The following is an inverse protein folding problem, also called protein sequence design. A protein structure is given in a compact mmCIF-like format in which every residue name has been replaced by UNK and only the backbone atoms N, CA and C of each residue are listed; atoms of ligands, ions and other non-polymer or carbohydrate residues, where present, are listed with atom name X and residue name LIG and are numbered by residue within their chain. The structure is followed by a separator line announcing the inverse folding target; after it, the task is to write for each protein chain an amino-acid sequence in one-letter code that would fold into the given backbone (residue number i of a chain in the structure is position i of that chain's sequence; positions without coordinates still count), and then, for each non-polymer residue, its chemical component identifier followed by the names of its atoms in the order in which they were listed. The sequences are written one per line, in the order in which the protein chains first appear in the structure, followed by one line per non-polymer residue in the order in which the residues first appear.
data_IF_068240652462
#
_entry.id   IF_068240652462
#
_cell.length_a   1.000
_cell.length_b   1.000
_cell.length_c   1.000
_cell.angle_alpha   90.00
_cell.angle_beta   90.00
_cell.angle_gamma   90.00
#
_symmetry.space_group_name_H-M   'P 1'
#
loop_
_entity.id
_entity.type
_entity.pdbx_description
1 polymer ?
#
# COMPACT_ATOMS: atom_id res chain seq x y z
N UNK A 1 -28.56 -44.38 -25.84
CA UNK A 1 -27.29 -43.83 -25.85
C UNK A 1 -26.97 -42.16 -26.26
N UNK A 2 -28.26 -41.61 -26.43
CA UNK A 2 -27.96 -39.92 -26.60
C UNK A 2 -28.62 -39.08 -25.48
N UNK A 3 -29.01 -39.93 -24.77
CA UNK A 3 -29.47 -38.81 -23.07
C UNK A 3 -28.26 -39.18 -22.28
N UNK A 4 -27.63 -40.31 -22.26
CA UNK A 4 -26.53 -40.54 -21.53
C UNK A 4 -25.41 -39.36 -21.72
N UNK A 5 -25.11 -38.93 -22.73
CA UNK A 5 -24.11 -37.81 -23.62
C UNK A 5 -24.60 -36.69 -23.19
N UNK A 6 -25.67 -36.61 -23.06
CA UNK A 6 -26.33 -34.99 -22.48
C UNK A 6 -26.01 -34.94 -20.43
N UNK A 7 -26.30 -36.12 -19.78
CA UNK A 7 -25.85 -36.20 -18.80
C UNK A 7 -24.78 -36.01 -18.27
N UNK A 8 -23.82 -36.75 -19.25
CA UNK A 8 -22.21 -35.88 -18.46
C UNK A 8 -21.82 -34.93 -19.35
N UNK A 9 -22.48 -34.24 -20.43
CA UNK A 9 -21.80 -32.61 -20.43
C UNK A 9 -22.25 -31.47 -19.45
N UNK A 10 -23.37 -32.20 -18.49
CA UNK A 10 -23.77 -30.99 -17.92
C UNK A 10 -23.28 -31.30 -16.45
N UNK A 11 -22.49 -31.74 -15.88
CA UNK A 11 -21.60 -32.50 -14.86
C UNK A 11 -20.20 -31.54 -15.11
N UNK A 12 -20.06 -30.97 -16.08
CA UNK A 12 -18.60 -30.42 -16.46
C UNK A 12 -18.63 -29.18 -15.90
N UNK A 13 -20.27 -28.72 -15.99
CA UNK A 13 -20.21 -27.13 -15.74
C UNK A 13 -20.33 -26.48 -14.49
N UNK A 14 -20.07 -27.29 -13.15
CA UNK A 14 -20.04 -27.14 -12.37
C UNK A 14 -18.53 -27.30 -11.31
N UNK A 15 -17.76 -27.33 -11.82
CA UNK A 15 -16.17 -26.95 -12.05
C UNK A 15 -15.47 -25.85 -12.20
N UNK A 16 -16.28 -24.75 -11.92
CA UNK A 16 -15.46 -23.54 -12.30
C UNK A 16 -15.72 -22.55 -10.65
N UNK A 17 -14.80 -23.31 -10.16
CA UNK A 17 -14.49 -22.35 -8.85
C UNK A 17 -13.45 -21.42 -9.12
N UNK A 18 -13.66 -20.48 -9.35
CA UNK A 18 -12.48 -19.41 -9.57
C UNK A 18 -11.99 -18.98 -8.36
N UNK A 19 -11.27 -19.51 -8.24
CA UNK A 19 -10.36 -19.09 -6.57
C UNK A 19 -10.18 -18.16 -6.91
N UNK A 20 -10.66 -16.86 -6.13
CA UNK A 20 -9.96 -15.20 -6.13
C UNK A 20 -9.01 -15.72 -5.55
N UNK A 21 -7.61 -15.87 -5.58
CA UNK A 21 -6.66 -15.81 -4.76
C UNK A 21 -6.64 -14.11 -4.43
N UNK A 22 -6.67 -14.63 -2.46
CA UNK A 22 -6.53 -13.16 -2.18
C UNK A 22 -4.93 -12.87 -2.44
N UNK A 23 -5.11 -11.85 -3.08
CA UNK A 23 -4.24 -10.70 -3.09
C UNK A 23 -3.23 -10.60 -2.01
N UNK A 24 -2.44 -11.32 -1.38
CA UNK A 24 -1.82 -11.76 -0.15
C UNK A 24 -0.79 -10.87 0.23
N UNK A 25 -0.89 -9.64 0.20
CA UNK A 25 -0.46 -8.30 0.55
C UNK A 25 -0.58 -7.72 2.35
N UNK A 26 -1.16 -9.04 2.82
CA UNK A 26 -1.13 -8.83 4.15
C UNK A 26 0.29 -9.63 4.66
N UNK A 27 1.56 -8.82 4.42
CA UNK A 27 1.96 -9.04 5.38
C UNK A 27 1.83 -7.49 6.01
N UNK A 28 1.21 -7.79 7.44
CA UNK A 28 0.79 -7.09 8.19
C UNK A 28 1.96 -7.42 9.02
N UNK A 29 2.85 -6.54 8.91
CA UNK A 29 3.80 -5.82 9.95
C UNK A 29 1.79 -5.74 10.80
N UNK A 30 2.27 -6.50 12.04
CA UNK A 30 1.28 -6.26 12.60
C UNK A 30 0.35 -5.36 13.42
N UNK A 31 -0.13 -4.36 13.14
CA UNK A 31 -0.41 -2.75 12.96
C UNK A 31 -1.14 -3.13 14.56
N UNK A 32 -1.82 -3.81 14.66
CA UNK A 32 -2.05 -4.36 16.37
C UNK A 32 -1.52 -4.28 17.51
N UNK A 33 0.18 -5.01 16.76
CA UNK A 33 1.24 -4.81 17.84
C UNK A 33 1.56 -3.86 18.41
N UNK A 34 1.43 -2.15 17.24
CA UNK A 34 2.03 -1.04 17.22
C UNK A 34 0.86 0.09 17.65
N UNK A 35 -0.48 -0.26 17.51
CA UNK A 35 -1.65 0.28 18.09
C UNK A 35 -1.61 0.61 19.59
N UNK A 36 -1.29 2.16 19.79
CA UNK A 36 -1.32 2.96 20.73
C UNK A 36 -2.74 3.75 21.03
N UNK A 37 -3.26 3.91 22.10
CA UNK A 37 -4.32 4.95 22.28
C UNK A 37 -3.08 6.17 22.67
N UNK A 38 -3.92 7.27 21.91
CA UNK A 38 -2.88 8.77 22.27
C UNK A 38 -4.16 9.84 22.71
N UNK A 39 -5.17 9.26 23.29
CA UNK A 39 -6.50 10.43 23.44
C UNK A 39 -5.93 11.35 24.89
N UNK A 40 -4.90 10.81 26.14
CA UNK A 40 -4.17 11.26 26.88
C UNK A 40 -2.85 12.28 26.41
N UNK A 41 -2.71 12.04 24.98
CA UNK A 41 -1.33 13.05 24.46
C UNK A 41 -2.16 14.19 24.10
N UNK A 42 -1.91 15.41 25.24
CA UNK A 42 -1.98 16.31 25.04
C UNK A 42 -0.89 17.15 23.75
N UNK A 43 -0.99 17.91 23.02
CA UNK A 43 -0.64 19.20 22.39
C UNK A 43 0.06 18.48 21.09
N UNK A 44 0.04 17.66 20.58
CA UNK A 44 0.47 16.86 19.30
C UNK A 44 0.64 18.05 18.20
N UNK A 45 1.08 18.27 17.51
CA UNK A 45 1.05 18.53 15.82
C UNK A 45 0.33 17.70 14.58
N UNK A 46 -0.70 17.65 14.29
CA UNK A 46 -1.29 17.18 12.95
C UNK A 46 -1.06 17.22 12.12
N UNK A 47 -0.67 15.99 11.38
CA UNK A 47 -0.50 16.56 9.67
C UNK A 47 -0.51 15.50 8.54
N UNK A 48 -0.79 15.52 7.42
CA UNK A 48 -1.20 14.78 6.37
C UNK A 48 -0.32 14.75 4.96
N UNK A 49 0.53 13.82 4.61
CA UNK A 49 1.59 13.63 3.81
C UNK A 49 0.74 12.86 2.34
N UNK A 50 0.77 13.05 1.18
CA UNK A 50 0.96 12.74 -0.25
C UNK A 50 1.70 11.62 -0.47
N UNK A 51 1.52 10.39 -0.78
CA UNK A 51 3.02 9.82 -1.61
C UNK A 51 2.44 9.29 -3.15
N UNK A 52 2.78 9.72 -4.14
CA UNK A 52 2.66 9.09 -5.31
C UNK A 52 3.09 7.84 -5.40
N UNK A 53 2.50 6.17 -5.68
CA UNK A 53 2.62 5.55 -6.08
C UNK A 53 1.91 4.69 -7.35
N UNK A 54 3.29 3.80 -7.79
CA UNK A 54 3.10 3.31 -9.58
C UNK A 54 2.46 1.97 -9.22
N UNK A 55 1.51 1.08 -9.23
CA UNK A 55 1.36 0.17 -9.04
C UNK A 55 1.40 -1.10 -11.13
N UNK A 56 1.45 0.15 -11.55
CA UNK A 56 2.00 0.11 -13.14
C UNK A 56 2.44 1.32 -13.89
N UNK A 57 3.57 1.26 -14.53
CA UNK A 57 3.93 2.23 -15.61
C UNK A 57 3.87 2.01 -17.29
N UNK A 58 3.59 2.83 -18.20
CA UNK A 58 3.49 2.64 -19.63
C UNK A 58 5.08 2.32 -20.17
N UNK A 59 4.59 1.35 -21.12
CA UNK A 59 5.96 0.71 -22.22
C UNK A 59 6.07 1.16 -23.25
N UNK A 60 6.81 1.21 -24.03
CA UNK A 60 7.21 2.00 -25.13
C UNK A 60 5.94 2.56 -26.25
N UNK A 61 4.61 2.52 -25.20
CA UNK A 61 3.72 2.57 -25.94
C UNK A 61 2.62 3.10 -24.95
N UNK A 62 1.23 3.66 -25.22
CA UNK A 62 0.29 3.89 -24.16
C UNK A 62 -0.64 2.44 -23.93
N UNK A 63 -0.59 1.52 -25.17
CA UNK A 63 -1.31 0.50 -24.89
C UNK A 63 -0.86 -0.98 -24.41
N UNK A 64 0.31 -0.60 -23.66
CA UNK A 64 1.72 -1.63 -22.74
C UNK A 64 2.26 -1.00 -21.47
N UNK A 65 1.98 -1.70 -20.39
CA UNK A 65 2.11 -1.38 -18.85
C UNK A 65 2.79 -2.45 -18.45
N UNK A 66 3.40 -2.22 -18.11
CA UNK A 66 4.49 -3.37 -16.95
C UNK A 66 4.38 -2.45 -15.13
N UNK A 67 3.32 -4.04 -14.77
CA UNK A 67 3.63 -3.92 -13.34
C UNK A 67 4.61 -3.99 -12.64
N UNK A 68 4.64 -3.34 -11.71
CA UNK A 68 5.74 -2.59 -10.47
C UNK A 68 5.02 -3.51 -8.93
N UNK A 69 6.21 -4.26 -7.76
CA UNK A 69 6.05 -4.08 -6.94
C UNK A 69 6.29 -2.93 -6.39
N UNK A 70 5.38 -2.13 -5.15
CA UNK A 70 5.99 -0.97 -5.18
C UNK A 70 5.95 -1.14 -2.81
N UNK A 71 7.48 -0.78 -2.36
CA UNK A 71 7.46 -1.03 -1.19
C UNK A 71 7.52 0.69 -0.58
N UNK A 72 7.03 0.63 0.05
CA UNK A 72 6.46 2.17 0.81
C UNK A 72 6.96 2.14 2.64
N UNK A 73 7.76 3.02 2.48
CA UNK A 73 8.58 3.02 3.83
C UNK A 73 7.97 4.37 4.80
N UNK A 74 7.32 3.61 5.81
CA UNK A 74 7.32 4.94 6.60
C UNK A 74 7.52 5.40 7.79
N UNK A 75 8.81 6.27 7.81
CA UNK A 75 10.18 6.43 8.77
C UNK A 75 9.74 7.44 9.68
N UNK A 76 10.49 7.10 11.65
CA UNK A 76 10.31 8.16 12.20
C UNK A 76 11.70 8.61 11.60
N UNK A 77 11.87 9.95 11.73
CA UNK A 77 13.54 11.13 11.36
C UNK A 77 14.09 11.44 12.12
N UNK A 78 13.04 11.96 13.77
CA UNK A 78 13.65 12.17 14.82
C UNK A 78 14.53 10.74 15.43
N UNK A 79 15.76 11.17 16.05
CA UNK A 79 16.38 10.36 16.73
C UNK A 79 15.70 10.24 17.98
N UNK A 80 14.94 11.07 18.61
CA UNK A 80 15.06 11.28 20.12
C UNK A 80 13.30 11.02 20.28
N UNK A 81 12.26 11.20 19.48
CA UNK A 81 10.84 11.21 20.10
C UNK A 81 10.11 10.17 19.21
N UNK A 82 8.76 9.52 19.84
CA UNK A 82 8.30 8.34 18.88
C UNK A 82 7.06 9.70 18.19
N UNK A 83 6.96 9.02 17.03
CA UNK A 83 5.79 10.04 16.91
C UNK A 83 4.70 8.98 15.90
N UNK A 84 3.43 9.38 15.73
CA UNK A 84 2.34 8.50 15.39
C UNK A 84 1.39 8.78 14.33
N UNK A 85 1.11 7.42 13.53
CA UNK A 85 0.48 7.74 11.87
C UNK A 85 -0.88 7.16 12.91
N UNK A 86 -1.88 7.88 12.15
CA UNK A 86 -3.10 7.65 12.27
C UNK A 86 -4.06 6.64 11.39
N UNK A 87 -3.51 7.09 10.04
CA UNK A 87 -4.12 6.46 9.01
C UNK A 87 -3.50 6.20 7.81
N UNK A 88 -3.33 4.86 7.18
CA UNK A 88 -2.85 4.98 5.73
C UNK A 88 -3.97 5.06 4.84
N UNK A 89 -4.23 5.26 4.01
CA UNK A 89 -5.84 4.96 3.05
C UNK A 89 -4.51 5.04 1.37
N UNK A 90 -5.00 4.12 0.64
CA UNK A 90 -4.76 3.65 -0.57
C UNK A 90 -5.60 4.06 -1.59
N UNK A 91 -4.94 4.88 -2.84
CA UNK A 91 -6.45 5.47 -3.08
C UNK A 91 -5.85 4.84 -4.89
N UNK A 92 -6.70 4.45 -5.69
CA UNK A 92 -6.37 4.18 -7.26
C UNK A 92 -6.05 5.47 -8.24
N UNK A 93 -5.81 5.22 -9.73
CA UNK A 93 -5.56 6.22 -10.20
C UNK A 93 -6.91 7.22 -10.14
N UNK A 94 -7.83 6.83 -10.38
CA UNK A 94 -9.17 7.75 -10.41
C UNK A 94 -9.39 8.24 -8.96
N UNK A 95 -8.55 8.25 -7.82
CA UNK A 95 -9.09 8.57 -6.49
C UNK A 95 -10.04 8.09 -5.86
N UNK A 96 -10.22 6.83 -6.26
CA UNK A 96 -11.19 6.08 -5.47
C UNK A 96 -10.03 5.26 -4.32
N UNK A 97 -10.66 5.27 -2.45
CA UNK A 97 -10.08 4.07 -1.90
C UNK A 97 -10.26 3.05 -2.06
N UNK A 98 -8.89 2.60 -2.22
CA UNK A 98 -8.76 0.73 -2.89
C UNK A 98 -8.53 0.21 -1.70
N UNK A 99 -7.71 0.75 -0.04
CA UNK A 99 -7.48 0.36 1.08
C UNK A 99 -7.05 0.63 1.84
N UNK A 100 -7.61 0.96 3.27
CA UNK A 100 -6.78 0.97 4.48
C UNK A 100 -6.29 0.48 5.22
N UNK A 101 -4.63 0.55 5.21
CA UNK A 101 -4.18 -0.60 6.05
C UNK A 101 -4.08 -0.66 7.42
N UNK A 102 -4.35 0.78 7.98
CA UNK A 102 -4.75 1.13 9.42
C UNK A 102 -5.50 1.87 9.46
N UNK A 103 -6.21 2.63 10.81
CA UNK A 103 -6.78 3.36 10.51
C UNK A 103 -7.10 3.25 12.40
N UNK A 104 -6.08 2.96 13.22
CA UNK A 104 -5.89 2.91 14.66
C UNK A 104 -5.00 3.51 14.41
N UNK A 105 -4.35 4.33 15.43
CA UNK A 105 -3.06 5.27 15.93
C UNK A 105 -1.86 4.32 15.85
N UNK A 106 -1.15 3.91 15.45
CA UNK A 106 0.31 3.29 15.93
C UNK A 106 1.20 4.35 16.25
N UNK A 107 2.47 3.85 16.94
CA UNK A 107 3.50 4.44 17.01
C UNK A 107 4.99 3.94 15.98
N UNK A 108 5.89 5.29 15.90
CA UNK A 108 6.71 5.07 15.33
C UNK A 108 8.50 5.25 16.33
N UNK A 109 8.94 4.16 17.11
CA UNK A 109 9.89 4.62 17.79
C UNK A 109 11.14 5.96 17.00
N UNK A 110 11.32 6.24 17.67
CA UNK A 110 12.88 6.94 16.94
C UNK A 110 13.72 6.13 16.03
N UNK A 111 14.05 6.74 15.10
CA UNK A 111 14.40 6.48 13.90
C UNK A 111 13.68 4.73 13.32
N UNK A 112 12.62 4.53 13.69
CA UNK A 112 12.14 3.42 13.07
C UNK A 112 11.62 3.53 11.49
N UNK A 113 11.45 2.49 11.04
CA UNK A 113 11.12 2.60 9.73
C UNK A 113 10.34 1.26 10.08
N UNK A 114 9.02 1.38 8.92
CA UNK A 114 7.98 0.45 8.78
C UNK A 114 7.68 0.16 7.38
N UNK A 115 6.94 -0.94 6.65
CA UNK A 115 7.04 -0.83 5.23
C UNK A 115 5.72 -1.48 4.77
N UNK A 116 4.96 -0.69 3.72
CA UNK A 116 3.86 -1.72 2.88
C UNK A 116 4.18 -2.22 2.02
N UNK A 117 3.70 -3.32 1.65
CA UNK A 117 4.36 -3.57 0.23
C UNK A 117 3.31 -4.12 -0.43
N UNK A 118 3.28 -3.61 -1.88
CA UNK A 118 2.21 -3.71 -3.07
C UNK A 118 2.98 -5.19 -4.21
N UNK A 119 2.19 -6.09 -3.82
CA UNK A 119 3.13 -6.96 -5.04
C UNK A 119 3.03 -7.05 -6.40
N UNK A 120 3.43 -7.01 -7.23
CA UNK A 120 3.96 -6.72 -8.27
C UNK A 120 2.15 -7.17 -9.10
N UNK A 121 1.93 -8.20 -8.80
CA UNK A 121 0.31 -9.29 -9.41
C UNK A 121 -0.85 -7.88 -9.04
N UNK A 122 -0.78 -6.91 -7.74
CA UNK A 122 -1.42 -5.93 -7.29
C UNK A 122 -1.86 -4.78 -8.24
N UNK A 123 -2.41 -4.94 -9.26
CA UNK A 123 -2.80 -3.99 -10.19
C UNK A 123 -3.59 -2.77 -9.68
N UNK A 124 -4.81 -2.84 -8.81
CA UNK A 124 -5.90 -2.09 -8.44
C UNK A 124 -5.15 -0.71 -8.34
N UNK A 125 -4.00 -0.58 -8.11
CA UNK A 125 -3.72 1.02 -8.05
C UNK A 125 -3.62 1.63 -9.62
N UNK A 126 -3.71 1.20 -10.64
CA UNK A 126 -3.31 1.68 -12.13
C UNK A 126 -1.94 2.50 -11.85
N UNK A 127 -1.68 3.31 -12.72
CA UNK A 127 -0.63 4.07 -13.29
C UNK A 127 -0.46 5.41 -12.53
N UNK A 128 -1.53 5.59 -11.49
CA UNK A 128 -1.09 6.68 -10.97
C UNK A 128 -1.96 6.82 -9.64
N UNK A 129 -1.97 5.66 -8.86
CA UNK A 129 -2.50 5.62 -7.34
C UNK A 129 -1.70 6.05 -6.25
N UNK A 130 -1.93 6.56 -5.16
CA UNK A 130 -1.54 7.32 -4.29
C UNK A 130 -1.71 6.92 -2.66
N UNK A 131 -0.68 6.85 -1.61
CA UNK A 131 -1.17 7.04 -0.36
C UNK A 131 -1.63 8.43 0.35
N UNK A 132 -2.31 8.92 1.21
CA UNK A 132 -2.47 9.36 2.13
C UNK A 132 -2.23 8.96 3.65
N UNK A 133 -1.08 9.70 4.28
CA UNK A 133 -0.76 9.19 5.62
C UNK A 133 -1.53 10.49 6.59
N UNK A 134 -1.94 10.24 7.43
CA UNK A 134 -2.43 11.23 8.61
C UNK A 134 -1.50 10.80 9.75
N UNK A 135 -1.18 11.92 10.11
CA UNK A 135 -0.32 11.59 11.26
C UNK A 135 -0.15 12.63 12.07
N UNK A 136 0.50 12.32 13.58
CA UNK A 136 0.88 13.27 14.83
C UNK A 136 2.07 13.44 15.63
N UNK A 137 3.00 14.21 15.45
CA UNK A 137 4.24 14.26 16.03
C UNK A 137 4.21 14.97 17.31
N UNK A 138 4.72 15.30 18.25
CA UNK A 138 5.24 16.15 19.34
C UNK A 138 5.93 17.31 18.82
N UNK A 139 5.63 18.21 19.79
CA UNK A 139 6.37 20.12 19.48
C UNK A 139 7.65 19.90 19.09
N UNK A 140 8.21 19.97 18.18
CA UNK A 140 9.37 20.09 17.95
C UNK A 140 9.79 18.94 17.35
N UNK A 141 9.39 17.95 17.31
CA UNK A 141 9.96 16.35 16.55
C UNK A 141 9.41 16.78 15.24
N UNK A 142 10.72 16.04 14.31
CA UNK A 142 10.40 16.37 12.61
C UNK A 142 9.62 15.44 12.41
N UNK A 143 9.03 15.86 11.11
CA UNK A 143 8.03 15.18 10.16
C UNK A 143 8.23 13.70 10.09
N UNK A 144 7.32 12.77 10.16
CA UNK A 144 7.43 11.32 9.16
C UNK A 144 8.12 11.43 7.71
N UNK A 145 9.30 10.27 7.52
CA UNK A 145 9.63 10.52 6.19
C UNK A 145 8.73 9.33 5.27
N UNK A 146 8.16 9.69 4.42
CA UNK A 146 7.51 8.72 3.51
C UNK A 146 7.84 8.48 1.88
N UNK A 147 8.34 7.18 1.90
CA UNK A 147 9.25 7.47 0.65
C UNK A 147 8.43 5.86 -0.03
N UNK A 148 8.22 6.31 -1.49
CA UNK A 148 7.77 4.81 -1.99
C UNK A 148 9.12 4.41 -3.29
N UNK A 149 9.59 3.44 -3.25
CA UNK A 149 10.48 2.73 -4.24
C UNK A 149 9.68 1.14 -4.80
N UNK A 150 9.49 2.12 -6.10
CA UNK A 150 9.51 0.67 -7.18
C UNK A 150 9.89 0.23 -7.90
N UNK A 151 10.17 -1.14 -8.34
CA UNK A 151 10.86 -2.01 -8.84
C UNK A 151 9.53 -2.95 -9.63
N UNK A 152 10.72 -3.72 -10.81
CA UNK A 152 10.57 -4.97 -11.68
C UNK A 152 11.68 -5.28 -12.10
N UNK A 153 11.83 -6.82 -11.40
CA UNK A 153 12.98 -7.81 -12.36
C UNK A 153 12.18 -8.75 -13.57
N UNK A 154 10.81 -8.76 -14.15
CA UNK A 154 10.50 -9.30 -14.99
C UNK A 154 10.96 -9.27 -16.29
N UNK A 155 11.98 -8.26 -16.71
CA UNK A 155 12.91 -8.27 -18.00
C UNK A 155 14.35 -8.39 -17.89
N UNK A 156 15.11 -8.11 -18.97
CA UNK A 156 16.49 -7.92 -18.80
C UNK A 156 17.04 -7.60 -18.25
N UNK A 157 16.60 -5.76 -18.03
CA UNK A 157 16.81 -4.66 -17.41
C UNK A 157 15.94 -4.74 -16.41
N UNK A 158 16.29 -4.64 -15.22
CA UNK A 158 15.74 -4.21 -13.92
C UNK A 158 15.52 -2.63 -14.22
N UNK A 159 14.44 -2.59 -13.71
CA UNK A 159 13.83 -0.60 -13.14
C UNK A 159 13.66 -0.58 -11.52
N UNK A 160 14.12 0.12 -11.46
CA UNK A 160 13.62 1.14 -10.31
C UNK A 160 14.18 2.58 -10.15
N UNK A 161 13.26 2.95 -9.03
CA UNK A 161 12.49 4.62 -9.48
C UNK A 161 12.17 4.80 -7.86
N UNK A 162 12.39 5.90 -7.34
CA UNK A 162 11.71 6.41 -5.75
C UNK A 162 10.65 7.49 -6.18
N UNK A 163 10.01 7.30 -4.99
CA UNK A 163 9.05 8.95 -4.70
C UNK A 163 9.17 8.88 -3.61
N UNK A 164 8.95 10.50 -2.91
CA UNK A 164 8.80 11.10 -1.86
C UNK A 164 7.63 11.92 -1.37
N UNK A 165 7.49 11.49 -0.54
CA UNK A 165 6.17 11.86 0.26
C UNK A 165 6.05 13.55 0.66
N UNK A 166 4.79 14.38 0.09
CA UNK A 166 4.70 15.60 -0.04
C UNK A 166 3.65 16.17 1.08
N UNK A 167 4.30 17.08 2.23
CA UNK A 167 2.77 17.99 3.01
C UNK A 167 2.03 18.28 2.18
N UNK A 168 0.63 17.60 2.52
CA UNK A 168 -0.66 18.17 1.80
C UNK A 168 -1.86 19.01 3.39
N UNK A 169 -1.41 18.89 4.18
CA UNK A 169 -1.96 19.64 5.53
C UNK A 169 -1.12 19.48 6.42
#
# INVERSE_FOLDING_TARGET
MKAFFSLLILLFFFTSCENQQEISSFNAENWAKRTIDISSKDSLNYGKTYLSIYAQIYSLSEHKKHSLTAMVSLRNTSDKDSIYLLRASYYDTHGKLVRTYFDKPIYLAPLETTEIIIDEKDVTGGTGSNFIFEWKTPKNTPEPLFEGVMNSTMAQQGLSFTTQGKRIQ
#
